data_IF_803875116472
#
_entry.id   IF_803875116472
#
_cell.length_a   1.000
_cell.length_b   1.000
_cell.length_c   1.000
_cell.angle_alpha   90.00
_cell.angle_beta   90.00
_cell.angle_gamma   90.00
#
_symmetry.space_group_name_H-M   'P 1'
#
loop_
_entity.id
_entity.type
_entity.pdbx_description
1 polymer ?
#
# COMPACT_ATOMS: atom_id res chain seq x y z
N UNK A 1 -14.80 -4.19 18.04
CA UNK A 1 -14.35 -2.54 17.64
C UNK A 1 -13.10 -2.89 16.66
N UNK A 2 -13.40 -2.27 15.47
CA UNK A 2 -12.92 -2.97 14.16
C UNK A 2 -11.44 -1.95 13.89
N UNK A 3 -10.59 -2.30 13.34
CA UNK A 3 -9.33 -1.38 13.68
C UNK A 3 -9.21 -1.62 11.96
N UNK A 4 -8.71 -0.79 11.34
CA UNK A 4 -8.34 -1.16 9.94
C UNK A 4 -7.03 -0.04 9.71
N UNK A 5 -6.26 -0.50 8.27
CA UNK A 5 -5.28 0.29 7.68
C UNK A 5 -5.92 1.04 7.10
N UNK A 6 -5.12 2.23 7.20
CA UNK A 6 -4.99 3.36 5.81
C UNK A 6 -3.47 3.31 5.42
N UNK A 7 -3.54 3.24 4.34
CA UNK A 7 -2.41 2.80 2.81
C UNK A 7 -1.99 4.38 2.31
N UNK A 8 -0.83 4.92 2.74
CA UNK A 8 0.04 5.59 2.09
C UNK A 8 1.25 4.88 1.94
N UNK A 9 1.25 4.40 0.43
CA UNK A 9 1.60 3.79 0.21
C UNK A 9 3.34 4.14 0.00
N UNK A 10 4.45 4.78 1.44
CA UNK A 10 5.83 5.23 1.40
C UNK A 10 7.23 3.79 1.60
N UNK A 11 8.29 4.35 1.10
CA UNK A 11 9.61 3.48 1.20
C UNK A 11 10.66 4.53 1.34
N UNK A 12 11.35 4.34 2.17
CA UNK A 12 12.84 4.96 1.72
C UNK A 12 13.09 5.09 0.34
N UNK A 13 13.56 6.23 -0.19
CA UNK A 13 14.47 6.45 -1.35
C UNK A 13 15.77 7.82 -1.19
N UNK A 14 16.24 7.31 -2.28
CA UNK A 14 17.29 7.89 -2.17
C UNK A 14 17.54 8.81 -3.36
N UNK A 15 17.37 10.59 -3.70
CA UNK A 15 17.49 11.15 -4.48
C UNK A 15 16.19 11.52 -5.06
N UNK A 16 14.63 10.95 -4.65
CA UNK A 16 13.91 11.20 -5.48
C UNK A 16 13.81 9.36 -6.15
N UNK A 17 14.55 8.17 -5.80
CA UNK A 17 14.10 6.93 -6.61
C UNK A 17 13.89 6.09 -5.63
N UNK A 18 12.55 5.64 -5.72
CA UNK A 18 11.76 4.38 -5.07
C UNK A 18 11.79 3.13 -6.10
N UNK A 19 12.35 2.05 -5.20
CA UNK A 19 11.84 0.83 -5.95
C UNK A 19 10.54 0.39 -5.81
N UNK A 20 10.11 0.58 -7.11
CA UNK A 20 8.79 0.41 -7.00
C UNK A 20 7.97 -1.03 -6.71
N UNK A 21 8.74 -2.05 -6.99
CA UNK A 21 8.22 -3.36 -7.48
C UNK A 21 8.36 -4.26 -5.42
N UNK A 22 9.36 -3.30 -4.71
CA UNK A 22 9.49 -3.30 -3.34
C UNK A 22 8.80 -2.71 -2.71
N UNK A 23 8.67 -1.64 -2.90
CA UNK A 23 7.50 -1.14 -2.24
C UNK A 23 5.92 -1.93 -2.37
N UNK A 24 5.48 -1.88 -3.63
CA UNK A 24 4.34 -2.91 -4.01
C UNK A 24 4.32 -3.98 -3.15
N UNK A 25 5.49 -5.23 -3.16
CA UNK A 25 5.53 -6.51 -2.43
C UNK A 25 5.36 -6.31 -0.92
N UNK A 26 6.09 -5.22 -0.21
CA UNK A 26 6.36 -5.03 1.02
C UNK A 26 4.77 -4.64 1.68
N UNK A 27 4.16 -3.82 0.98
CA UNK A 27 2.42 -3.47 0.82
C UNK A 27 1.66 -4.60 1.15
N UNK A 28 1.74 -5.76 0.17
CA UNK A 28 1.26 -6.69 -0.05
C UNK A 28 1.39 -7.67 1.33
N UNK A 29 2.98 -7.75 1.86
CA UNK A 29 3.36 -8.47 3.07
C UNK A 29 2.48 -8.16 4.20
N UNK A 30 2.49 -6.76 4.37
CA UNK A 30 1.81 -5.75 5.24
C UNK A 30 0.38 -5.86 5.51
N UNK A 31 -0.39 -6.14 4.77
CA UNK A 31 -1.66 -6.59 4.19
C UNK A 31 -1.85 -8.04 4.57
N UNK A 32 -1.55 -8.62 4.10
CA UNK A 32 -1.58 -10.12 4.24
C UNK A 32 -1.17 -10.45 6.06
N UNK A 33 -0.52 -9.82 6.96
CA UNK A 33 0.10 -9.74 7.92
C UNK A 33 -0.91 -9.42 8.75
N UNK A 34 -1.92 -7.93 8.25
CA UNK A 34 -2.69 -7.06 8.72
C UNK A 34 -4.19 -8.26 9.08
N UNK A 35 -4.54 -9.03 8.26
CA UNK A 35 -5.54 -9.83 7.89
C UNK A 35 -5.01 -11.32 9.17
N UNK A 36 -3.98 -11.56 9.03
CA UNK A 36 -3.78 -12.48 9.86
C UNK A 36 -3.74 -12.29 11.46
N UNK A 37 -3.43 -10.67 11.80
CA UNK A 37 -3.40 -10.52 13.06
C UNK A 37 -4.63 -9.91 13.67
N UNK A 38 -6.03 -10.08 12.59
CA UNK A 38 -7.33 -9.77 12.54
C UNK A 38 -7.38 -8.18 12.92
N UNK A 39 -7.12 -7.40 11.83
CA UNK A 39 -7.48 -6.03 10.92
C UNK A 39 -8.28 -6.38 10.25
N UNK A 40 -9.93 -5.84 10.55
CA UNK A 40 -11.28 -6.03 9.30
C UNK A 40 -10.92 -5.24 8.17
N UNK A 41 -10.45 -4.30 8.10
CA UNK A 41 -10.39 -3.45 6.63
C UNK A 41 -9.10 -2.87 5.98
N UNK A 42 -8.82 -2.90 5.04
CA UNK A 42 -7.52 -2.05 4.26
C UNK A 42 -8.30 -0.70 3.19
N UNK A 43 -7.93 0.54 3.62
CA UNK A 43 -7.96 1.49 3.08
C UNK A 43 -7.03 1.95 2.06
N UNK A 44 -6.99 2.33 1.17
CA UNK A 44 -5.77 2.89 -0.01
C UNK A 44 -6.68 4.98 -0.15
N UNK A 45 -5.55 5.23 -0.10
CA UNK A 45 -5.85 6.89 -0.73
C UNK A 45 -5.26 6.39 -2.03
N UNK A 46 -5.75 7.70 -3.35
CA UNK A 46 -5.69 7.70 -4.65
C UNK A 46 -4.89 9.07 -4.60
N UNK A 47 -3.51 9.10 -5.09
CA UNK A 47 -3.04 10.42 -5.40
C UNK A 47 -2.33 10.68 -7.03
N UNK A 48 -2.54 11.64 -7.43
CA UNK A 48 -2.01 11.97 -8.81
C UNK A 48 -0.89 13.16 -8.82
N UNK A 49 0.28 12.23 -9.32
CA UNK A 49 1.10 13.61 -9.52
C UNK A 49 2.02 14.16 -8.20
N UNK A 50 1.65 13.36 -7.18
CA UNK A 50 2.69 13.32 -5.99
C UNK A 50 4.24 12.18 -6.49
N UNK A 51 5.19 12.74 -5.89
CA UNK A 51 6.20 11.61 -6.34
C UNK A 51 6.83 11.34 -5.47
N UNK A 52 7.29 10.14 -5.13
CA UNK A 52 8.23 9.63 -3.82
C UNK A 52 7.25 9.26 -2.17
N UNK A 53 5.72 10.22 -2.60
CA UNK A 53 5.05 9.74 -1.66
C UNK A 53 3.52 9.23 -1.84
N UNK A 54 2.78 8.16 -1.15
CA UNK A 54 1.32 7.57 -1.40
C UNK A 54 1.90 6.97 -2.86
N UNK A 55 2.05 6.32 -3.30
CA UNK A 55 2.36 5.22 -4.90
C UNK A 55 1.08 4.74 -4.88
N UNK A 56 0.01 5.02 -4.84
CA UNK A 56 -1.27 4.71 -5.46
C UNK A 56 -1.76 5.41 -6.07
N UNK A 57 -1.27 5.73 -7.40
CA UNK A 57 -2.36 6.14 -8.19
C UNK A 57 -3.63 5.40 -8.93
N UNK A 58 -3.54 4.18 -8.80
CA UNK A 58 -4.70 3.04 -9.06
C UNK A 58 -4.67 2.17 -8.25
N UNK A 59 -5.40 2.34 -7.22
CA UNK A 59 -5.80 1.75 -5.81
C UNK A 59 -6.79 0.51 -6.27
N UNK A 60 -7.51 0.53 -7.11
CA UNK A 60 -7.93 -0.77 -7.59
C UNK A 60 -7.29 -1.94 -8.35
N UNK A 61 -6.35 -1.43 -8.71
CA UNK A 61 -5.67 -2.28 -9.36
C UNK A 61 -4.83 -3.31 -8.34
N UNK A 62 -4.10 -2.40 -7.29
CA UNK A 62 -3.88 -3.20 -5.79
C UNK A 62 -4.46 -4.01 -4.98
N UNK A 63 -5.56 -3.63 -5.19
CA UNK A 63 -6.73 -4.26 -4.45
C UNK A 63 -7.38 -5.61 -5.13
N UNK A 64 -7.11 -5.30 -6.43
CA UNK A 64 -7.37 -6.69 -7.43
C UNK A 64 -6.36 -7.55 -7.24
N UNK A 65 -5.04 -7.14 -7.52
CA UNK A 65 -3.41 -7.83 -7.13
C UNK A 65 -3.71 -8.58 -5.96
N UNK A 66 -4.61 -8.28 -4.45
CA UNK A 66 -4.83 -8.72 -3.69
C UNK A 66 -5.74 -9.92 -3.15
N UNK A 67 -6.77 -9.82 -4.18
CA UNK A 67 -7.87 -10.88 -4.27
C UNK A 67 -7.57 -12.08 -4.95
N UNK A 68 -6.40 -12.63 -5.05
CA UNK A 68 -6.00 -13.57 -5.73
C UNK A 68 -5.50 -14.66 -4.81
#
# INVERSE_FOLDING_TARGET
MDFGLLYEMQRPNDEFKIDYDALIEETFEQIVLADEVGFDYVWFVEHHFLTTFSGSSAPEVIISALAR
#
